data_IF_158864053588
#
_entry.id   IF_158864053588
#
_cell.length_a   1.000
_cell.length_b   1.000
_cell.length_c   1.000
_cell.angle_alpha   90.00
_cell.angle_beta   90.00
_cell.angle_gamma   90.00
#
_symmetry.space_group_name_H-M   'P 1'
#
loop_
_entity.id
_entity.type
_entity.pdbx_description
1 polymer ?
#
# COMPACT_ATOMS: atom_id res chain seq x y z
N UNK A 1 16.30 -6.18 0.01
CA UNK A 1 15.93 -5.61 -1.06
C UNK A 1 14.43 -4.71 -1.11
N UNK A 2 14.77 -3.32 -1.54
CA UNK A 2 13.93 -2.57 -2.37
C UNK A 2 12.93 -3.19 -3.35
N UNK A 3 12.14 -3.55 -3.37
CA UNK A 3 11.11 -4.04 -5.13
C UNK A 3 10.12 -2.81 -5.11
N UNK A 4 10.98 -2.17 -5.99
CA UNK A 4 9.69 -0.97 -6.36
C UNK A 4 8.83 -1.78 -7.47
N UNK A 5 7.63 -1.37 -7.45
CA UNK A 5 6.47 -2.75 -7.96
C UNK A 5 6.86 -1.64 -9.80
N UNK A 6 7.52 -2.82 -10.37
CA UNK A 6 7.29 -2.35 -11.81
C UNK A 6 6.00 -2.42 -12.77
N UNK A 7 5.77 -1.57 -13.75
CA UNK A 7 4.66 -1.56 -14.42
C UNK A 7 3.86 -2.82 -14.58
N UNK A 8 4.96 -4.08 -14.76
CA UNK A 8 4.43 -5.40 -14.89
C UNK A 8 3.60 -6.05 -13.44
N UNK A 9 4.32 -5.21 -12.45
CA UNK A 9 3.18 -5.50 -11.15
C UNK A 9 1.63 -4.90 -11.29
N UNK A 10 1.37 -4.17 -12.36
CA UNK A 10 0.20 -3.05 -11.69
C UNK A 10 -0.83 -3.59 -12.76
N UNK A 11 -0.27 -4.05 -14.24
CA UNK A 11 -0.98 -4.63 -15.38
C UNK A 11 -1.36 -6.13 -14.65
N UNK A 12 -0.65 -6.42 -13.77
CA UNK A 12 -1.14 -8.19 -13.43
C UNK A 12 -2.62 -8.39 -12.98
N UNK A 13 -3.35 -9.21 -13.20
CA UNK A 13 -4.70 -10.18 -13.18
C UNK A 13 -4.34 -10.25 -11.43
N UNK A 14 -5.27 -10.24 -10.58
CA UNK A 14 -5.16 -10.68 -8.97
C UNK A 14 -6.09 -12.35 -9.71
N UNK A 15 -5.37 -13.27 -8.92
CA UNK A 15 -5.79 -14.85 -9.83
C UNK A 15 -7.17 -15.01 -8.77
N UNK A 16 -7.08 -14.20 -7.46
CA UNK A 16 -8.75 -14.31 -6.72
C UNK A 16 -9.54 -13.92 -7.82
N UNK A 17 -9.26 -12.78 -7.85
CA UNK A 17 -10.61 -11.88 -8.83
C UNK A 17 -11.22 -12.17 -10.33
N UNK A 18 -10.41 -13.65 -10.55
CA UNK A 18 -10.31 -14.02 -11.56
C UNK A 18 -12.12 -14.33 -12.56
N UNK A 19 -12.90 -14.63 -11.90
CA UNK A 19 -15.00 -15.29 -11.44
C UNK A 19 -15.62 -13.67 -10.77
N UNK A 20 -15.15 -12.76 -10.50
CA UNK A 20 -16.06 -12.08 -9.60
C UNK A 20 -16.48 -11.70 -10.25
N UNK A 21 -17.04 -11.42 -11.75
CA UNK A 21 -18.07 -11.11 -12.51
C UNK A 21 -19.48 -11.99 -12.44
N UNK A 22 -19.21 -13.44 -11.97
CA UNK A 22 -20.49 -13.67 -11.40
C UNK A 22 -20.40 -14.70 -9.73
N UNK A 23 -20.05 -13.59 -9.12
CA UNK A 23 -19.73 -13.55 -7.36
C UNK A 23 -21.84 -13.03 -7.42
N UNK A 24 -22.51 -13.46 -6.44
CA UNK A 24 -23.19 -12.29 -5.80
C UNK A 24 -22.35 -11.02 -5.29
N UNK A 25 -22.98 -9.75 -4.75
CA UNK A 25 -22.59 -8.78 -4.72
C UNK A 25 -21.66 -8.91 -3.72
N UNK A 26 -22.56 -9.43 -2.31
CA UNK A 26 -21.99 -9.41 -0.95
C UNK A 26 -20.28 -10.29 -1.00
N UNK A 27 -20.50 -11.62 -1.69
CA UNK A 27 -19.33 -11.99 -1.82
C UNK A 27 -18.44 -11.18 -2.58
N UNK A 28 -18.61 -10.67 -4.13
CA UNK A 28 -17.81 -9.43 -4.58
C UNK A 28 -17.06 -8.84 -3.58
N UNK A 29 -17.78 -7.98 -2.92
CA UNK A 29 -17.56 -7.10 -1.87
C UNK A 29 -16.39 -7.49 -0.27
N UNK A 30 -16.86 -8.68 -0.30
CA UNK A 30 -15.77 -9.40 0.92
C UNK A 30 -14.74 -9.74 0.41
N UNK A 31 -14.31 -10.56 -0.67
CA UNK A 31 -13.30 -11.03 -1.99
C UNK A 31 -12.72 -9.48 -2.18
N UNK A 32 -13.09 -8.40 -2.61
CA UNK A 32 -12.43 -6.90 -2.62
C UNK A 32 -11.68 -6.43 -1.64
N UNK A 33 -12.54 -6.83 -0.38
CA UNK A 33 -12.11 -6.22 1.23
C UNK A 33 -10.74 -6.95 1.77
N UNK A 34 -10.75 -8.03 1.31
CA UNK A 34 -9.85 -8.73 1.48
C UNK A 34 -8.45 -8.55 1.57
N UNK A 35 -8.42 -7.93 0.02
CA UNK A 35 -6.95 -7.28 -0.66
C UNK A 35 -6.90 -5.89 -0.02
N UNK A 36 -7.44 -5.07 0.85
CA UNK A 36 -7.82 -4.25 1.83
C UNK A 36 -6.38 -4.10 3.02
N UNK A 37 -7.04 -5.56 3.58
CA UNK A 37 -5.95 -6.38 4.90
C UNK A 37 -4.49 -6.46 4.53
N UNK A 38 -3.90 -6.26 3.30
CA UNK A 38 -3.13 -6.61 2.79
C UNK A 38 -2.17 -5.24 2.86
N UNK A 39 -2.93 -4.27 2.17
CA UNK A 39 -2.82 -2.60 2.38
C UNK A 39 -2.15 -2.64 3.89
N UNK A 40 -2.90 -2.91 4.69
CA UNK A 40 -2.50 -2.58 6.32
C UNK A 40 -1.13 -3.97 6.94
N UNK A 41 -1.17 -4.97 6.38
CA UNK A 41 0.13 -5.55 6.56
C UNK A 41 1.22 -4.72 5.93
N UNK A 42 1.28 -4.71 4.76
CA UNK A 42 2.21 -4.03 4.30
C UNK A 42 2.75 -2.66 4.72
N UNK A 43 1.87 -1.74 5.49
CA UNK A 43 2.19 -0.48 6.31
C UNK A 43 2.83 -0.91 7.09
N UNK A 44 2.58 -1.91 8.27
CA UNK A 44 2.90 -2.20 9.25
C UNK A 44 4.82 -2.87 8.99
N UNK A 45 4.54 -3.44 8.20
CA UNK A 45 5.95 -3.92 7.43
C UNK A 45 6.60 -2.39 7.66
N UNK A 46 6.55 -1.48 7.43
CA UNK A 46 7.39 -0.17 6.38
C UNK A 46 7.25 0.57 7.91
N UNK A 47 6.27 0.69 8.87
CA UNK A 47 6.85 1.50 10.11
C UNK A 47 8.13 2.02 10.72
N UNK A 48 9.27 1.23 10.29
CA UNK A 48 10.41 1.21 10.64
C UNK A 48 11.21 2.77 9.87
N UNK A 49 10.73 2.33 8.18
CA UNK A 49 11.28 3.65 7.46
C UNK A 49 10.22 4.41 7.64
N UNK A 50 8.79 4.57 7.74
CA UNK A 50 8.16 5.77 8.12
C UNK A 50 8.55 6.97 9.59
N UNK A 51 8.97 6.00 10.16
CA UNK A 51 9.38 6.43 11.65
C UNK A 51 10.50 7.09 11.29
N UNK A 52 11.11 6.60 10.71
CA UNK A 52 12.89 7.96 10.19
C UNK A 52 12.81 8.58 9.01
N UNK A 53 11.67 8.41 8.32
CA UNK A 53 11.00 9.73 7.15
C UNK A 53 10.59 10.92 8.30
N UNK A 54 9.64 10.41 9.22
CA UNK A 54 9.44 11.16 10.32
C UNK A 54 10.33 12.01 10.88
N UNK A 55 11.27 11.24 11.57
CA UNK A 55 12.11 12.19 12.71
C UNK A 55 13.25 13.25 11.53
N UNK A 56 13.15 12.40 10.07
CA UNK A 56 14.41 13.68 9.56
C UNK A 56 13.24 14.65 9.27
N UNK A 57 11.94 14.44 8.73
CA UNK A 57 11.15 16.08 7.79
C UNK A 57 10.58 16.34 9.03
N UNK A 58 10.45 16.14 10.49
CA UNK A 58 10.45 16.76 11.95
C UNK A 58 11.60 17.97 11.75
N UNK A 59 12.65 17.32 11.82
CA UNK A 59 14.00 17.74 12.03
C UNK A 59 14.15 18.83 10.83
N UNK A 60 13.77 18.60 9.95
CA UNK A 60 14.45 19.57 8.52
C UNK A 60 13.24 21.17 9.24
N UNK A 61 11.89 20.30 9.18
CA UNK A 61 10.90 21.60 9.23
C UNK A 61 11.21 22.75 10.82
N UNK A 62 11.71 21.92 11.74
CA UNK A 62 12.19 22.67 12.58
C UNK A 62 13.37 23.38 12.79
N UNK A 63 14.26 23.05 11.68
CA UNK A 63 15.24 24.41 11.34
C UNK A 63 15.08 25.51 9.76
N UNK A 64 13.36 25.30 9.86
CA UNK A 64 12.64 26.57 8.72
C UNK A 64 13.07 25.56 7.73
N UNK A 65 12.97 24.34 7.19
CA UNK A 65 13.57 24.26 5.69
C UNK A 65 12.00 22.99 5.51
N UNK A 66 11.89 22.62 4.12
CA UNK A 66 10.59 22.31 3.78
C UNK A 66 10.57 21.01 3.30
N UNK A 67 9.65 20.18 3.80
CA UNK A 67 9.52 18.93 2.56
C UNK A 67 8.59 19.37 1.33
N UNK A 68 9.11 18.11 0.32
CA UNK A 68 8.72 18.24 -0.58
C UNK A 68 7.75 16.91 -1.19
N UNK A 69 7.07 16.39 -1.99
CA UNK A 69 5.96 15.24 -2.27
C UNK A 69 6.06 15.43 -3.41
#
# INVERSE_FOLDING_TARGET
MSSKPTASMMERRHPETTHIDSLATLDMLTLLHKDDKRIADAVEACLPAIARLMDNATATLSRGGRLVI
#
